data_IF_504163462527
#
_entry.id   IF_504163462527
#
_cell.length_a   1.000
_cell.length_b   1.000
_cell.length_c   1.000
_cell.angle_alpha   90.00
_cell.angle_beta   90.00
_cell.angle_gamma   90.00
#
_symmetry.space_group_name_H-M   'P 1'
#
loop_
_entity.id
_entity.type
_entity.pdbx_description
1 polymer ?
#
# COMPACT_ATOMS: atom_id res chain seq x y z
N UNK A 1 10.61 -12.69 -45.67
CA UNK A 1 11.14 -12.46 -44.15
C UNK A 1 9.53 -11.56 -43.44
N UNK A 2 9.13 -12.84 -42.67
CA UNK A 2 7.89 -11.93 -42.24
C UNK A 2 8.52 -11.42 -40.93
N UNK A 3 7.67 -10.31 -40.30
CA UNK A 3 7.60 -9.28 -39.38
C UNK A 3 7.57 -10.22 -38.18
N UNK A 4 8.01 -10.34 -37.11
CA UNK A 4 7.43 -10.67 -35.79
C UNK A 4 6.97 -9.35 -35.22
N UNK A 5 5.26 -9.88 -34.49
CA UNK A 5 4.69 -8.94 -33.66
C UNK A 5 4.95 -8.60 -32.35
N UNK A 6 5.78 -7.89 -31.83
CA UNK A 6 6.32 -7.52 -30.48
C UNK A 6 5.01 -7.20 -30.19
N UNK A 7 4.44 -7.88 -28.89
CA UNK A 7 3.26 -7.13 -28.37
C UNK A 7 3.71 -6.44 -26.93
N UNK A 8 3.81 -5.03 -26.80
CA UNK A 8 4.19 -4.57 -25.42
C UNK A 8 3.23 -4.88 -24.21
N UNK A 9 3.59 -5.71 -23.25
CA UNK A 9 3.27 -5.71 -22.16
C UNK A 9 3.38 -4.91 -20.71
N UNK A 10 3.05 -4.12 -20.73
CA UNK A 10 2.77 -3.78 -19.28
C UNK A 10 2.41 -4.42 -17.86
N UNK A 11 3.55 -4.72 -17.02
CA UNK A 11 3.05 -5.42 -15.88
C UNK A 11 3.65 -4.67 -15.11
N UNK A 12 2.91 -4.13 -14.22
CA UNK A 12 2.91 -3.22 -13.00
C UNK A 12 2.01 -3.88 -11.77
N UNK A 13 3.07 -5.32 -11.14
CA UNK A 13 2.09 -5.90 -9.98
C UNK A 13 3.03 -5.61 -9.01
N UNK A 14 3.09 -4.36 -8.52
CA UNK A 14 3.58 -4.18 -7.26
C UNK A 14 3.13 -4.15 -5.89
N UNK A 15 2.01 -5.41 -5.25
CA UNK A 15 1.71 -5.69 -4.42
C UNK A 15 2.66 -6.00 -3.74
N UNK A 16 3.16 -5.09 -2.98
CA UNK A 16 4.09 -4.92 -1.65
C UNK A 16 3.46 -5.38 -0.79
N UNK A 17 3.24 -7.20 -0.10
CA UNK A 17 2.76 -7.24 1.35
C UNK A 17 4.44 -7.37 1.95
N UNK A 18 4.15 -6.87 3.44
CA UNK A 18 5.32 -6.94 4.44
C UNK A 18 5.36 -7.40 5.58
N UNK A 19 5.41 -8.41 5.89
CA UNK A 19 5.08 -9.44 7.27
C UNK A 19 6.24 -9.66 8.36
N UNK A 20 5.24 -9.23 9.31
CA UNK A 20 6.32 -9.19 10.79
C UNK A 20 5.52 -9.18 12.04
N UNK A 21 6.28 -9.67 12.70
CA UNK A 21 6.06 -10.15 14.12
C UNK A 21 6.14 -9.23 15.35
N UNK A 22 5.10 -9.18 15.97
CA UNK A 22 5.32 -8.19 17.54
C UNK A 22 4.49 -9.13 18.78
N UNK A 23 5.18 -9.80 19.26
CA UNK A 23 5.31 -10.11 20.81
C UNK A 23 4.66 -11.66 20.24
N UNK A 24 4.55 -12.02 19.31
CA UNK A 24 4.02 -13.49 18.60
C UNK A 24 3.05 -13.31 17.78
N UNK A 25 2.40 -12.07 17.46
CA UNK A 25 1.63 -11.46 16.78
C UNK A 25 1.67 -11.52 15.26
N UNK A 26 1.13 -12.02 14.45
CA UNK A 26 1.50 -11.58 12.88
C UNK A 26 0.93 -10.32 12.28
N UNK A 27 1.61 -9.35 12.12
CA UNK A 27 1.30 -8.67 11.27
C UNK A 27 1.27 -8.10 9.66
N UNK A 28 0.37 -7.95 8.76
CA UNK A 28 0.44 -7.97 7.53
C UNK A 28 0.13 -6.19 6.55
N UNK A 29 1.06 -5.79 6.00
CA UNK A 29 1.01 -5.05 5.30
C UNK A 29 0.72 -4.79 3.77
N UNK A 30 -0.51 -4.30 3.16
CA UNK A 30 -0.54 -4.87 2.03
C UNK A 30 -0.49 -3.19 1.37
N UNK A 31 0.45 -2.92 0.34
CA UNK A 31 0.17 -2.04 -0.50
C UNK A 31 0.33 -1.78 -1.46
N UNK A 32 -1.34 -1.39 -2.34
CA UNK A 32 -1.59 -1.31 -3.69
C UNK A 32 -1.41 -0.20 -4.58
N UNK A 33 -1.06 -0.65 -6.39
CA UNK A 33 -0.77 0.48 -6.68
C UNK A 33 -1.30 2.11 -7.05
N UNK A 34 -2.82 1.67 -6.47
CA UNK A 34 -3.62 2.96 -6.50
C UNK A 34 -3.68 3.81 -5.06
N UNK A 35 -2.23 3.79 -4.36
CA UNK A 35 -2.02 4.46 -3.54
C UNK A 35 -3.11 3.87 -2.11
N UNK A 36 -3.65 2.97 -2.44
CA UNK A 36 -4.16 2.35 -0.91
C UNK A 36 -3.29 1.23 0.25
N UNK A 37 -3.71 0.87 1.12
CA UNK A 37 -3.26 -0.15 1.92
C UNK A 37 -3.91 -0.67 2.88
N UNK A 38 -3.61 -1.73 3.55
CA UNK A 38 -4.56 -2.64 4.40
C UNK A 38 -3.30 -2.97 5.21
N UNK A 39 -3.66 -2.84 6.39
CA UNK A 39 -3.17 -3.25 7.52
C UNK A 39 -3.97 -4.38 8.15
N UNK A 40 -3.84 -6.30 8.52
CA UNK A 40 -4.06 -6.94 9.22
C UNK A 40 -3.21 -7.18 10.00
N UNK A 41 -3.78 -7.90 11.39
CA UNK A 41 -3.69 -8.82 12.37
C UNK A 41 -3.87 -10.13 12.36
N UNK A 42 -2.98 -10.67 12.23
CA UNK A 42 -3.60 -12.59 12.40
C UNK A 42 -4.43 -12.33 11.50
N UNK A 43 -4.46 -12.07 10.60
CA UNK A 43 -5.36 -12.29 9.43
C UNK A 43 -7.03 -11.12 9.52
N UNK A 44 -7.19 -10.63 10.73
CA UNK A 44 -8.00 -9.74 11.12
C UNK A 44 -8.10 -8.18 10.32
N UNK A 45 -8.67 -7.35 9.91
CA UNK A 45 -8.25 -6.10 9.39
C UNK A 45 -8.23 -4.84 10.58
N UNK A 46 -7.18 -4.27 10.83
CA UNK A 46 -7.08 -3.88 12.22
C UNK A 46 -7.22 -1.96 11.08
N UNK A 47 -6.26 -1.78 10.11
CA UNK A 47 -6.51 -0.46 9.37
C UNK A 47 -6.67 -0.60 7.64
N UNK A 48 -7.08 0.38 7.31
CA UNK A 48 -7.26 1.12 5.85
C UNK A 48 -6.40 2.40 5.59
N UNK A 49 -5.66 2.34 4.66
CA UNK A 49 -5.46 3.48 4.44
C UNK A 49 -6.10 3.79 2.92
N UNK A 50 -6.85 4.92 2.38
CA UNK A 50 -7.40 5.12 1.34
C UNK A 50 -7.10 6.81 0.77
N UNK A 51 -6.76 6.91 -0.42
CA UNK A 51 -6.37 7.58 -1.20
C UNK A 51 -7.44 8.98 -1.49
N UNK A 52 -7.34 10.33 -1.04
CA UNK A 52 -8.04 11.01 -0.97
C UNK A 52 -7.88 12.03 -2.76
N UNK A 53 -7.08 11.43 -3.01
CA UNK A 53 -6.53 12.86 -4.04
C UNK A 53 -7.38 12.21 -5.94
N UNK A 54 -8.56 12.05 -5.62
CA UNK A 54 -9.29 11.76 -6.64
C UNK A 54 -10.02 13.75 -6.80
N UNK A 55 -9.40 14.32 -6.60
CA UNK A 55 -9.78 15.76 -6.71
C UNK A 55 -8.62 16.48 -7.21
N UNK A 56 -9.05 17.33 -8.55
CA UNK A 56 -7.81 17.42 -9.64
C UNK A 56 -6.95 19.04 -8.78
N UNK A 57 -7.21 19.12 -7.59
CA UNK A 57 -6.57 20.33 -6.89
C UNK A 57 -5.59 20.83 -5.99
N UNK A 58 -5.04 19.41 -5.36
CA UNK A 58 -4.12 19.57 -4.58
C UNK A 58 -3.17 19.52 -4.60
N UNK A 59 -2.05 20.19 -4.20
CA UNK A 59 -0.17 19.81 -4.40
C UNK A 59 0.24 19.11 -2.94
N UNK A 60 -0.50 18.65 -2.68
CA UNK A 60 -0.22 17.75 -1.37
C UNK A 60 -1.16 16.37 -1.58
N UNK A 61 0.02 15.23 -1.49
CA UNK A 61 -0.79 13.71 -1.45
C UNK A 61 -1.52 13.44 -0.25
N UNK A 62 -3.07 13.84 0.47
CA UNK A 62 -3.01 13.26 1.27
C UNK A 62 -3.66 11.84 1.16
N UNK A 63 -3.07 11.20 2.40
CA UNK A 63 -3.82 9.94 2.51
C UNK A 63 -4.67 10.17 3.93
N UNK A 64 -5.71 8.96 3.98
CA UNK A 64 -6.85 8.95 5.37
C UNK A 64 -6.47 7.84 5.50
N UNK A 65 -6.47 7.67 6.96
CA UNK A 65 -6.13 6.55 7.22
C UNK A 65 -7.28 6.31 8.41
N UNK A 66 -7.84 5.00 8.50
CA UNK A 66 -8.59 4.51 9.28
C UNK A 66 -8.34 3.28 10.07
N UNK A 67 -8.34 3.49 11.43
CA UNK A 67 -7.89 2.33 12.03
C UNK A 67 -8.64 2.23 13.56
N UNK A 68 -8.30 1.06 14.14
CA UNK A 68 -9.18 0.80 15.41
C UNK A 68 -8.85 1.30 16.66
N UNK A 69 -7.17 1.95 16.31
CA UNK A 69 -6.93 2.88 17.44
C UNK A 69 -5.72 4.06 16.76
N UNK A 70 -5.48 5.14 17.73
CA UNK A 70 -3.96 5.97 17.03
C UNK A 70 -2.84 4.99 16.50
N UNK A 71 -2.72 4.28 17.87
CA UNK A 71 -0.93 3.48 17.93
C UNK A 71 -1.20 2.88 16.44
N UNK A 72 -2.33 2.13 15.77
CA UNK A 72 -2.39 1.65 14.56
C UNK A 72 -2.19 2.23 13.55
N UNK A 73 -2.87 3.64 13.49
CA UNK A 73 -3.20 4.70 12.54
C UNK A 73 -1.62 5.23 12.01
N UNK A 74 -0.46 5.48 13.65
CA UNK A 74 0.64 5.49 13.16
C UNK A 74 1.80 4.66 12.56
N UNK A 75 0.52 3.46 13.44
CA UNK A 75 2.08 2.30 12.37
C UNK A 75 2.07 2.20 11.09
N UNK A 76 0.54 2.30 10.77
CA UNK A 76 0.37 2.08 9.56
C UNK A 76 0.73 3.07 8.41
N UNK A 77 1.09 4.53 9.09
CA UNK A 77 1.55 5.49 8.27
C UNK A 77 2.62 5.37 7.73
N UNK A 78 3.17 4.89 8.95
CA UNK A 78 4.87 4.77 9.06
C UNK A 78 4.93 3.30 7.75
N UNK A 79 4.20 3.06 7.77
CA UNK A 79 4.30 1.50 6.81
C UNK A 79 4.39 1.80 5.47
N UNK A 80 3.44 2.82 5.43
CA UNK A 80 2.79 3.03 3.88
C UNK A 80 4.31 4.11 3.11
N UNK A 81 4.75 4.69 4.18
CA UNK A 81 5.50 5.82 3.69
C UNK A 81 7.17 5.34 3.45
N UNK A 82 7.83 4.18 3.88
CA UNK A 82 8.64 3.43 4.28
C UNK A 82 9.81 2.76 2.73
N UNK A 83 8.60 2.98 2.04
CA UNK A 83 9.29 1.90 0.45
C UNK A 83 8.78 2.72 -0.85
N UNK A 84 9.14 3.86 -0.83
CA UNK A 84 9.59 3.54 -2.45
C UNK A 84 11.09 4.36 -2.61
N UNK A 85 11.63 2.81 -3.24
CA UNK A 85 13.12 3.21 -3.63
C UNK A 85 12.41 3.99 -5.01
N UNK A 86 13.39 4.88 -4.86
CA UNK A 86 13.73 6.03 -6.06
C UNK A 86 14.32 5.38 -6.91
N UNK A 87 13.83 4.64 -8.20
CA UNK A 87 14.60 4.60 -9.62
C UNK A 87 14.86 5.60 -10.15
#
# INVERSE_FOLDING_TARGET
>A
MDKVSITQKRVQLIEKVQTFLINGDVYQFEKVYTNSGTLTLNGEKIAVIKNLDNTNTNLTNRIHIEAINDEIASLTAIMYQTFVRKF
#
